data_IF_439825816941
#
_entry.id   IF_439825816941
#
_cell.length_a   1.000
_cell.length_b   1.000
_cell.length_c   1.000
_cell.angle_alpha   90.00
_cell.angle_beta   90.00
_cell.angle_gamma   90.00
#
_symmetry.space_group_name_H-M   'P 1'
#
loop_
_entity.id
_entity.type
_entity.pdbx_description
1 polymer ?
#
# COMPACT_ATOMS: atom_id res chain seq x y z
N UNK A 1 -1.62 38.22 -27.28
CA UNK A 1 -2.22 37.83 -26.57
C UNK A 1 -2.24 38.42 -24.94
N UNK A 2 -3.88 38.65 -25.14
CA UNK A 2 -4.66 39.46 -23.66
C UNK A 2 -4.97 37.87 -22.73
N UNK A 3 -4.18 38.51 -21.49
CA UNK A 3 -4.63 37.45 -20.76
C UNK A 3 -5.04 37.65 -19.64
N UNK A 4 -6.19 37.67 -18.96
CA UNK A 4 -7.04 38.52 -18.25
C UNK A 4 -7.44 37.38 -16.82
N UNK A 5 -6.37 37.62 -15.90
CA UNK A 5 -6.96 36.44 -15.00
C UNK A 5 -7.53 36.86 -13.95
N UNK A 6 -9.14 36.32 -13.42
CA UNK A 6 -9.97 36.35 -12.45
C UNK A 6 -9.41 35.62 -11.05
N UNK A 7 -9.63 35.81 -10.10
CA UNK A 7 -8.84 34.91 -8.74
C UNK A 7 -10.50 34.79 -7.88
N UNK A 8 -10.96 33.79 -7.86
CA UNK A 8 -12.34 33.88 -7.16
C UNK A 8 -12.00 32.95 -5.58
N UNK A 9 -12.13 33.74 -4.52
CA UNK A 9 -11.76 32.70 -3.47
C UNK A 9 -13.27 32.33 -2.75
N UNK A 10 -13.43 30.65 -2.43
CA UNK A 10 -14.44 30.28 -1.83
C UNK A 10 -14.07 29.46 -0.79
N UNK A 11 -15.13 29.07 0.21
CA UNK A 11 -14.87 28.67 1.12
C UNK A 11 -15.55 27.03 1.34
N UNK A 12 -14.53 25.82 1.64
CA UNK A 12 -15.02 24.59 1.51
C UNK A 12 -16.57 23.91 1.92
N UNK A 13 -16.59 25.19 2.99
CA UNK A 13 -18.08 25.15 3.79
C UNK A 13 -19.39 24.99 3.11
N UNK A 14 -19.36 25.53 1.33
CA UNK A 14 -20.21 25.65 0.67
C UNK A 14 -20.46 24.40 -0.19
N UNK A 15 -19.15 23.48 -1.05
CA UNK A 15 -19.14 22.07 -1.30
C UNK A 15 -19.77 21.04 -0.51
N UNK A 16 -19.97 21.24 0.64
CA UNK A 16 -20.93 19.84 1.01
C UNK A 16 -22.24 20.00 1.51
N UNK A 17 -22.57 20.96 0.90
CA UNK A 17 -24.22 21.16 0.95
C UNK A 17 -24.96 20.63 -0.89
N UNK A 18 -24.13 20.18 -1.46
CA UNK A 18 -24.61 19.72 -3.06
C UNK A 18 -24.70 18.57 -2.89
N UNK A 19 -24.24 17.49 -1.83
CA UNK A 19 -24.62 15.91 -1.61
C UNK A 19 -25.78 15.38 -1.30
N UNK A 20 -26.55 15.99 -0.83
CA UNK A 20 -28.08 15.50 -0.78
C UNK A 20 -28.56 15.76 -2.07
N UNK A 21 -28.67 14.01 -2.81
CA UNK A 21 -29.88 13.73 -3.37
C UNK A 21 -28.97 12.35 -4.22
N UNK A 22 -29.30 11.10 -3.75
CA UNK A 22 -29.35 10.08 -5.21
C UNK A 22 -28.78 9.13 -5.21
N UNK A 23 -28.61 7.89 -4.75
CA UNK A 23 -27.71 6.62 -5.44
C UNK A 23 -26.70 6.26 -5.47
N UNK A 24 -25.73 5.47 -4.71
CA UNK A 24 -24.96 4.18 -5.05
C UNK A 24 -23.97 4.90 -5.41
N UNK A 25 -22.61 4.97 -5.27
CA UNK A 25 -21.51 5.71 -4.84
C UNK A 25 -20.45 6.08 -3.93
N UNK A 26 -19.88 5.52 -3.18
CA UNK A 26 -19.11 6.11 -2.59
C UNK A 26 -17.60 6.85 -3.06
N UNK A 27 -17.53 8.21 -3.07
CA UNK A 27 -16.85 9.05 -3.02
C UNK A 27 -15.96 8.83 -1.73
N UNK A 28 -14.52 8.84 -2.09
CA UNK A 28 -13.85 9.01 -0.84
C UNK A 28 -13.40 9.92 -1.09
N UNK A 29 -13.07 11.44 0.06
CA UNK A 29 -12.23 12.16 0.10
C UNK A 29 -11.12 12.17 1.17
N UNK A 30 -10.15 11.89 0.60
CA UNK A 30 -8.94 12.40 2.04
C UNK A 30 -8.37 13.47 2.02
N UNK A 31 -8.66 13.79 3.70
CA UNK A 31 -7.31 14.68 4.04
C UNK A 31 -6.39 14.54 3.88
N UNK A 32 -5.74 15.47 3.01
CA UNK A 32 -4.20 15.58 2.80
C UNK A 32 -4.04 16.81 2.80
N UNK A 33 -3.17 17.91 3.25
CA UNK A 33 -2.90 19.23 3.66
C UNK A 33 -1.71 19.28 1.98
N UNK A 34 -2.18 18.98 1.31
CA UNK A 34 -1.14 19.36 -0.09
C UNK A 34 -1.81 19.84 -1.22
N UNK A 35 -0.79 20.73 -2.06
CA UNK A 35 -1.69 21.59 -2.68
C UNK A 35 -2.14 20.51 -4.13
N UNK A 36 -2.86 20.71 -4.57
CA UNK A 36 -3.74 19.92 -5.75
C UNK A 36 -3.57 20.94 -7.03
N UNK A 37 -3.06 20.60 -7.89
CA UNK A 37 -3.43 21.82 -9.01
C UNK A 37 -4.24 20.70 -10.30
N UNK A 38 -5.67 20.99 -9.87
CA UNK A 38 -6.03 20.32 -11.34
C UNK A 38 -6.61 21.12 -12.41
N UNK A 39 -6.06 20.41 -13.44
CA UNK A 39 -6.13 21.36 -14.84
C UNK A 39 -6.92 20.41 -15.63
N UNK A 40 -8.43 21.03 -15.97
CA UNK A 40 -9.28 20.82 -16.58
C UNK A 40 -9.17 21.17 -17.97
N UNK A 41 -9.18 20.67 -19.10
CA UNK A 41 -9.65 21.49 -20.27
C UNK A 41 -11.04 20.64 -20.93
N UNK A 42 -12.16 21.14 -20.76
CA UNK A 42 -13.40 21.41 -21.26
C UNK A 42 -13.25 21.01 -22.80
N UNK A 43 -13.55 20.54 -23.55
CA UNK A 43 -14.17 20.30 -25.42
C UNK A 43 -15.22 20.85 -25.12
N UNK A 44 -15.62 22.08 -25.26
CA UNK A 44 -17.04 22.97 -25.81
C UNK A 44 -16.23 24.87 -25.95
N UNK A 45 -15.84 24.88 -27.10
CA UNK A 45 -15.87 25.71 -28.12
C UNK A 45 -15.71 26.93 -26.87
N UNK A 46 -14.94 27.14 -25.80
CA UNK A 46 -14.55 28.46 -24.89
C UNK A 46 -13.02 27.94 -25.02
N UNK A 47 -12.17 29.36 -25.42
CA UNK A 47 -10.98 29.13 -25.34
C UNK A 47 -10.44 29.13 -23.30
N UNK A 48 -11.12 28.63 -22.37
CA UNK A 48 -11.12 29.03 -21.55
C UNK A 48 -10.31 27.90 -20.14
N UNK A 49 -9.17 28.25 -20.08
CA UNK A 49 -8.55 27.30 -18.95
C UNK A 49 -8.24 27.33 -17.22
N UNK A 50 -9.10 26.76 -16.50
CA UNK A 50 -9.53 26.92 -15.32
C UNK A 50 -8.57 26.11 -14.52
N UNK A 51 -7.32 26.73 -13.39
CA UNK A 51 -6.62 25.99 -12.68
C UNK A 51 -7.28 26.34 -11.58
N UNK A 52 -7.44 24.87 -10.79
CA UNK A 52 -8.05 25.11 -9.06
C UNK A 52 -6.93 24.67 -8.44
N UNK A 53 -6.73 25.29 -7.31
CA UNK A 53 -5.85 25.16 -6.32
C UNK A 53 -6.08 25.15 -4.83
N UNK A 54 -6.00 24.09 -3.89
CA UNK A 54 -6.22 23.81 -2.88
C UNK A 54 -4.98 23.92 -1.62
N UNK A 55 -5.17 25.33 -1.11
CA UNK A 55 -3.74 25.49 -0.16
C UNK A 55 -5.22 25.53 1.16
N UNK A 56 -4.35 24.95 2.70
CA UNK A 56 -5.25 25.51 3.72
C UNK A 56 -6.56 25.52 4.13
N UNK A 57 -7.27 24.81 3.43
CA UNK A 57 -8.84 25.60 3.77
C UNK A 57 -9.77 26.17 2.64
N UNK A 58 -9.31 26.21 2.35
CA UNK A 58 -9.69 27.38 0.75
C UNK A 58 -9.33 27.48 -0.62
N UNK A 59 -10.58 27.33 -1.20
CA UNK A 59 -10.00 26.76 -3.06
C UNK A 59 -9.86 28.05 -3.83
N UNK A 60 -9.10 28.37 -4.42
CA UNK A 60 -8.58 29.07 -5.06
C UNK A 60 -8.63 29.21 -6.70
N UNK A 61 -9.67 29.52 -7.63
CA UNK A 61 -10.03 29.57 -8.81
C UNK A 61 -9.76 30.45 -9.50
N UNK A 62 -8.38 30.15 -10.78
CA UNK A 62 -7.75 30.88 -11.57
C UNK A 62 -8.20 30.86 -12.76
N UNK A 63 -9.36 31.70 -13.36
CA UNK A 63 -9.49 31.75 -14.73
C UNK A 63 -9.02 32.30 -15.85
N UNK A 64 -8.27 31.94 -16.92
CA UNK A 64 -7.53 32.23 -17.73
C UNK A 64 -8.30 32.01 -18.87
N UNK A 65 -8.63 33.33 -19.62
CA UNK A 65 -9.35 33.72 -20.82
C UNK A 65 -8.08 33.97 -21.63
N UNK A 66 -7.74 33.42 -22.41
CA UNK A 66 -6.81 33.64 -23.90
C UNK A 66 -8.20 34.28 -25.27
N UNK A 67 -8.20 35.96 -25.21
CA UNK A 67 -8.52 35.75 -26.51
C UNK A 67 -7.77 36.23 -27.65
N UNK A 68 -8.24 35.99 -28.33
CA UNK A 68 -7.70 35.81 -29.90
C UNK A 68 -7.55 37.10 -30.59
N UNK A 69 -6.31 37.54 -30.78
CA UNK A 69 -5.95 39.09 -30.96
C UNK A 69 -5.87 38.94 -32.29
N UNK A 70 -6.62 38.22 -33.29
CA UNK A 70 -6.33 38.31 -34.77
C UNK A 70 -7.09 39.93 -35.40
N UNK A 71 -7.83 40.35 -34.97
CA UNK A 71 -8.28 41.91 -35.45
C UNK A 71 -8.79 43.10 -34.52
N UNK A 72 -7.27 43.48 -33.68
CA UNK A 72 -7.87 45.26 -33.37
C UNK A 72 -6.81 45.53 -33.61
N UNK A 73 -6.78 46.29 -34.80
CA UNK A 73 -6.20 47.59 -35.34
C UNK A 73 -6.48 48.65 -34.50
N UNK A 74 -5.76 49.17 -33.21
CA UNK A 74 -5.67 50.13 -32.31
C UNK A 74 -4.76 50.92 -32.49
N UNK A 75 -5.28 52.36 -33.25
CA UNK A 75 -4.05 53.58 -33.92
C UNK A 75 -4.20 54.47 -32.37
N UNK A 76 -3.01 54.01 -31.40
CA UNK A 76 -2.80 54.92 -30.51
C UNK A 76 -1.35 55.69 -30.94
N UNK A 77 -1.52 57.26 -30.67
CA UNK A 77 -0.92 58.04 -30.94
C UNK A 77 -0.29 58.29 -29.82
N UNK A 78 0.99 58.50 -29.44
CA UNK A 78 2.31 59.36 -28.75
C UNK A 78 2.57 58.61 -27.26
N UNK A 79 3.98 58.06 -27.13
CA UNK A 79 4.42 58.34 -25.78
C UNK A 79 4.57 57.22 -24.97
N UNK A 80 3.38 56.12 -24.69
CA UNK A 80 3.38 55.34 -23.54
C UNK A 80 3.88 53.82 -23.82
N UNK A 81 4.58 54.02 -25.00
CA UNK A 81 4.36 52.54 -25.42
C UNK A 81 5.77 51.52 -24.91
N UNK A 82 6.74 52.67 -24.35
CA UNK A 82 7.92 51.84 -23.73
C UNK A 82 7.58 51.08 -22.84
N UNK A 83 6.67 51.59 -21.82
CA UNK A 83 6.29 51.11 -20.93
C UNK A 83 5.51 49.94 -20.39
N UNK A 84 4.83 49.86 -21.32
CA UNK A 84 3.82 48.41 -21.49
C UNK A 84 4.62 47.54 -22.05
N UNK A 85 5.76 47.83 -23.09
CA UNK A 85 6.12 46.65 -23.56
C UNK A 85 7.11 45.81 -22.59
N UNK A 86 8.20 46.88 -21.56
CA UNK A 86 8.94 45.92 -20.79
C UNK A 86 7.82 44.93 -19.56
N UNK A 87 6.53 46.11 -18.82
CA UNK A 87 5.73 44.93 -18.29
C UNK A 87 5.31 43.42 -19.27
N UNK A 88 4.96 43.56 -19.81
CA UNK A 88 4.12 42.33 -20.84
C UNK A 88 5.79 41.43 -20.56
N UNK A 89 6.56 41.86 -21.37
CA UNK A 89 8.22 40.91 -21.10
C UNK A 89 8.41 40.60 -19.91
N UNK A 90 8.66 41.55 -18.99
CA UNK A 90 8.67 40.72 -17.44
C UNK A 90 7.59 39.90 -17.35
N UNK A 91 6.23 39.93 -17.61
CA UNK A 91 5.37 39.21 -16.90
C UNK A 91 5.37 37.48 -17.76
N UNK A 92 5.37 38.09 -19.57
CA UNK A 92 6.18 36.68 -20.26
C UNK A 92 7.06 35.59 -19.48
N UNK A 93 8.49 36.70 -19.12
CA UNK A 93 9.67 35.90 -18.65
C UNK A 93 9.35 35.27 -17.37
N UNK A 94 8.34 35.72 -16.61
CA UNK A 94 7.91 35.24 -15.13
C UNK A 94 7.16 34.01 -15.62
N UNK A 95 6.56 34.14 -16.73
CA UNK A 95 5.51 32.66 -16.37
C UNK A 95 6.78 32.05 -17.27
N UNK A 96 7.31 32.13 -17.95
CA UNK A 96 8.23 31.20 -18.76
C UNK A 96 9.12 30.89 -17.88
N UNK A 97 9.61 31.41 -16.84
CA UNK A 97 10.57 30.71 -15.43
C UNK A 97 9.83 29.95 -15.09
N UNK A 98 8.21 30.25 -14.31
CA UNK A 98 7.51 29.73 -13.55
C UNK A 98 7.09 28.24 -14.37
N UNK A 99 6.93 27.99 -15.79
CA UNK A 99 6.89 27.08 -16.59
C UNK A 99 7.90 26.05 -16.61
N UNK A 100 9.44 26.68 -16.57
CA UNK A 100 10.63 25.88 -16.62
C UNK A 100 10.73 25.46 -15.51
N UNK A 101 10.27 25.95 -14.18
CA UNK A 101 10.41 25.41 -12.85
C UNK A 101 9.24 24.40 -12.76
N UNK A 102 8.06 24.49 -12.68
CA UNK A 102 7.26 23.62 -13.04
C UNK A 102 7.44 22.28 -14.06
N UNK A 103 8.36 22.56 -15.21
CA UNK A 103 8.82 21.19 -16.17
C UNK A 103 10.23 20.47 -15.36
N UNK A 104 11.32 21.25 -14.36
CA UNK A 104 12.12 20.74 -13.91
C UNK A 104 11.59 19.93 -12.66
N UNK A 105 10.53 20.18 -11.80
CA UNK A 105 9.90 19.64 -10.79
C UNK A 105 9.37 18.44 -11.44
N UNK A 106 8.30 18.35 -12.59
CA UNK A 106 7.64 17.31 -13.20
C UNK A 106 8.42 16.32 -14.29
N UNK A 107 9.74 16.91 -14.27
CA UNK A 107 11.07 15.59 -15.53
C UNK A 107 12.05 15.45 -14.08
N UNK A 108 12.18 15.41 -12.88
CA UNK A 108 13.00 15.08 -12.28
C UNK A 108 12.90 13.73 -12.16
N UNK A 109 13.00 12.47 -13.03
CA UNK A 109 13.58 11.51 -13.18
C UNK A 109 15.04 11.47 -11.90
N UNK A 110 14.53 11.95 -10.70
CA UNK A 110 15.58 11.56 -10.24
C UNK A 110 15.65 9.91 -10.42
N UNK A 111 16.85 9.40 -10.72
CA UNK A 111 17.20 8.13 -10.31
C UNK A 111 17.04 8.00 -9.17
N UNK A 112 16.33 7.33 -8.45
CA UNK A 112 16.21 6.64 -7.04
C UNK A 112 17.48 6.65 -6.45
N UNK A 113 17.84 7.43 -5.74
CA UNK A 113 18.89 7.51 -4.90
C UNK A 113 18.75 6.06 -3.98
N UNK A 114 18.80 5.13 -3.80
CA UNK A 114 18.80 4.34 -2.70
C UNK A 114 19.62 5.26 -1.24
N UNK A 115 18.93 5.42 -0.20
CA UNK A 115 19.53 6.17 0.87
C UNK A 115 19.77 5.43 1.34
N UNK A 116 20.91 4.68 1.28
CA UNK A 116 21.53 3.91 2.59
C UNK A 116 21.18 4.73 4.08
N UNK A 117 20.27 3.98 4.56
CA UNK A 117 19.85 4.20 5.80
C UNK A 117 20.48 3.54 7.06
N UNK A 118 22.12 3.74 6.96
CA UNK A 118 22.35 2.86 7.71
C UNK A 118 22.71 3.44 9.10
N UNK A 119 21.40 4.08 9.75
CA UNK A 119 21.82 5.12 10.82
C UNK A 119 20.72 3.88 11.93
N UNK A 120 20.42 2.75 11.39
CA UNK A 120 19.89 1.89 12.40
C UNK A 120 20.99 1.26 13.45
N UNK A 121 21.19 1.81 14.55
CA UNK A 121 21.59 1.04 15.22
C UNK A 121 21.56 -0.65 15.22
N UNK A 122 22.43 -1.43 15.80
CA UNK A 122 22.89 -2.90 15.69
C UNK A 122 21.69 -3.22 16.80
N UNK A 123 20.32 -3.64 16.18
CA UNK A 123 19.21 -4.74 17.20
C UNK A 123 20.17 -5.70 17.91
N UNK A 124 20.69 -5.43 19.12
CA UNK A 124 21.05 -6.65 20.07
C UNK A 124 20.45 -7.73 20.40
N UNK A 125 19.23 -7.49 20.22
CA UNK A 125 17.86 -8.32 20.88
C UNK A 125 17.18 -9.17 19.84
N UNK A 126 17.66 -9.76 18.85
CA UNK A 126 16.43 -10.31 18.00
C UNK A 126 15.14 -11.18 18.44
N UNK A 127 16.05 -12.08 19.96
CA UNK A 127 15.24 -13.20 20.28
C UNK A 127 14.70 -12.60 21.46
N UNK A 128 13.23 -12.92 21.45
CA UNK A 128 12.41 -12.52 22.19
C UNK A 128 12.32 -13.39 23.91
N UNK A 129 12.83 -14.34 23.68
CA UNK A 129 13.14 -15.00 25.10
C UNK A 129 14.04 -14.15 26.01
N UNK A 130 14.78 -12.93 25.46
CA UNK A 130 15.58 -12.50 26.42
C UNK A 130 15.32 -10.80 26.84
N UNK A 131 13.59 -11.08 26.19
CA UNK A 131 12.74 -9.62 27.09
C UNK A 131 12.66 -10.11 28.08
N UNK A 132 12.93 -8.89 29.10
CA UNK A 132 12.87 -8.15 30.61
C UNK A 132 11.85 -8.94 31.14
N UNK A 133 11.87 -9.35 32.31
CA UNK A 133 10.54 -9.97 33.31
C UNK A 133 9.55 -9.11 33.41
N UNK A 134 9.91 -7.90 33.10
CA UNK A 134 9.01 -6.86 32.95
C UNK A 134 7.99 -6.30 32.51
N UNK A 135 7.97 -7.63 31.12
CA UNK A 135 6.96 -7.77 30.05
C UNK A 135 6.61 -9.11 30.00
N UNK A 136 6.14 -9.73 31.14
CA UNK A 136 6.24 -10.91 30.95
C UNK A 136 4.90 -11.70 30.73
N UNK A 137 3.63 -10.73 30.78
CA UNK A 137 2.41 -10.85 30.33
C UNK A 137 2.34 -11.09 28.57
N UNK A 138 2.85 -9.76 28.25
CA UNK A 138 3.07 -9.43 27.21
C UNK A 138 3.68 -10.80 25.87
N UNK A 139 5.26 -10.86 26.70
CA UNK A 139 5.52 -11.84 26.37
C UNK A 139 5.08 -13.56 26.01
N UNK A 140 4.45 -13.82 27.09
CA UNK A 140 3.55 -15.24 27.31
C UNK A 140 2.36 -15.03 26.20
N UNK A 141 1.66 -13.82 25.94
CA UNK A 141 0.66 -14.18 25.10
C UNK A 141 1.00 -13.90 23.67
N UNK A 142 2.30 -12.97 23.49
CA UNK A 142 2.79 -13.33 22.15
C UNK A 142 3.44 -14.94 21.68
N UNK A 143 3.59 -15.86 22.76
CA UNK A 143 4.05 -16.94 22.55
C UNK A 143 2.63 -17.78 22.16
N UNK A 144 1.39 -17.13 22.63
CA UNK A 144 -0.28 -18.04 22.12
C UNK A 144 -0.23 -17.65 20.59
N UNK A 145 0.71 -16.94 19.94
CA UNK A 145 0.73 -16.82 18.25
C UNK A 145 1.02 -17.83 17.45
N UNK A 146 1.48 -19.21 18.53
CA UNK A 146 1.55 -20.69 18.35
C UNK A 146 0.32 -21.14 18.44
N UNK A 147 -0.89 -21.31 18.56
CA UNK A 147 -1.82 -21.13 18.94
C UNK A 147 -2.87 -21.38 17.26
N UNK A 148 -2.78 -22.70 16.60
CA UNK A 148 -3.63 -22.50 15.47
C UNK A 148 -4.96 -22.77 15.45
N UNK A 149 -5.73 -23.03 16.60
CA UNK A 149 -6.81 -24.05 16.76
C UNK A 149 -8.33 -22.80 16.46
N UNK A 150 -8.00 -21.71 16.51
CA UNK A 150 -8.88 -20.52 16.05
C UNK A 150 -9.44 -20.63 14.74
N UNK A 151 -10.53 -21.03 14.55
CA UNK A 151 -10.78 -20.71 12.73
C UNK A 151 -12.26 -20.22 13.07
N UNK A 152 -12.12 -18.95 11.96
CA UNK A 152 -13.96 -18.17 11.66
C UNK A 152 -14.63 -18.84 10.43
N UNK A 153 -15.69 -18.52 10.06
CA UNK A 153 -15.80 -18.88 9.01
C UNK A 153 -15.09 -19.45 7.28
N UNK A 154 -14.31 -17.77 7.28
CA UNK A 154 -13.43 -17.75 6.37
C UNK A 154 -12.14 -17.64 6.76
N UNK A 155 -11.31 -17.63 7.88
CA UNK A 155 -10.17 -17.42 8.19
C UNK A 155 -10.02 -17.58 9.37
N UNK A 156 -8.87 -17.51 9.80
CA UNK A 156 -8.19 -18.01 11.22
C UNK A 156 -6.94 -17.94 11.11
N UNK A 157 -6.22 -19.09 12.24
CA UNK A 157 -4.68 -19.08 12.64
C UNK A 157 -4.56 -20.73 12.43
N UNK A 158 -5.43 -22.08 12.17
CA UNK A 158 -5.39 -22.61 11.78
C UNK A 158 -5.05 -22.66 10.27
N UNK A 159 -4.45 -23.89 9.79
CA UNK A 159 -3.68 -23.94 8.56
C UNK A 159 -4.85 -24.27 7.64
N UNK A 160 -5.02 -24.16 6.65
CA UNK A 160 -5.38 -24.31 5.46
C UNK A 160 -4.74 -24.63 4.02
N UNK A 161 -5.47 -25.54 3.55
CA UNK A 161 -4.98 -25.61 2.10
C UNK A 161 -5.89 -25.58 1.01
N UNK A 162 -5.16 -23.59 0.99
CA UNK A 162 -5.68 -22.95 -0.32
C UNK A 162 -6.24 -23.37 -1.47
N UNK A 163 -5.27 -24.04 -2.60
CA UNK A 163 -5.54 -24.67 -3.82
C UNK A 163 -6.15 -26.09 -3.42
N UNK A 164 -6.57 -26.57 -2.37
CA UNK A 164 -7.54 -27.93 -2.43
C UNK A 164 -9.09 -27.15 -2.11
N UNK A 165 -9.13 -25.78 -1.27
CA UNK A 165 -10.41 -25.17 -1.07
C UNK A 165 -10.73 -24.50 -2.26
N UNK A 166 -9.75 -23.73 -3.16
CA UNK A 166 -10.09 -23.46 -4.40
C UNK A 166 -9.35 -23.56 -5.29
N UNK A 167 -9.51 -24.72 -6.17
CA UNK A 167 -8.62 -25.46 -7.23
C UNK A 167 -8.35 -24.53 -8.30
N UNK A 168 -9.50 -23.86 -8.24
CA UNK A 168 -9.52 -22.73 -9.53
C UNK A 168 -8.23 -21.60 -9.31
N UNK A 169 -7.48 -21.60 -8.36
CA UNK A 169 -6.11 -20.49 -8.03
C UNK A 169 -5.18 -21.78 -8.57
N UNK A 170 -5.39 -22.56 -8.56
CA UNK A 170 -3.78 -23.11 -9.00
C UNK A 170 -3.71 -22.80 -10.79
N UNK A 171 -4.99 -22.70 -11.67
CA UNK A 171 -5.05 -22.17 -12.81
C UNK A 171 -4.54 -20.65 -12.78
N UNK A 172 -5.41 -19.79 -12.00
CA UNK A 172 -5.04 -18.45 -11.43
C UNK A 172 -3.53 -18.10 -11.08
N UNK A 173 -2.33 -18.80 -10.88
CA UNK A 173 -1.14 -18.83 -10.70
C UNK A 173 -0.70 -19.38 -11.56
N UNK A 174 -0.77 -20.25 -12.77
CA UNK A 174 -0.09 -20.83 -13.58
C UNK A 174 1.44 -19.78 -14.37
N UNK A 175 2.10 -20.94 -13.57
CA UNK A 175 3.36 -20.09 -14.13
C UNK A 175 3.92 -19.56 -12.95
N UNK A 176 3.33 -18.77 -11.67
CA UNK A 176 4.10 -18.28 -10.74
C UNK A 176 4.31 -19.16 -9.28
N UNK A 177 5.37 -19.18 -8.37
CA UNK A 177 5.24 -20.38 -7.37
C UNK A 177 4.19 -20.73 -6.53
N UNK A 178 3.13 -20.00 -6.78
CA UNK A 178 1.67 -20.32 -6.23
C UNK A 178 0.95 -21.30 -6.44
N UNK A 179 0.89 -21.65 -7.80
CA UNK A 179 0.36 -23.07 -8.32
C UNK A 179 1.09 -24.02 -7.67
N UNK A 180 2.31 -24.17 -7.33
CA UNK A 180 2.61 -25.74 -6.40
C UNK A 180 2.15 -25.68 -4.69
N UNK A 181 2.35 -24.91 -4.03
CA UNK A 181 1.38 -24.74 -2.83
C UNK A 181 0.65 -23.57 -2.16
N UNK A 182 -0.52 -23.58 -1.91
CA UNK A 182 -0.77 -22.23 -0.69
C UNK A 182 -1.23 -22.34 0.58
N UNK A 183 -0.95 -23.01 1.26
CA UNK A 183 -1.30 -22.64 2.84
C UNK A 183 -1.42 -21.56 3.19
N UNK A 184 -2.67 -21.38 3.89
CA UNK A 184 -2.94 -20.26 4.32
C UNK A 184 -1.68 -20.23 5.99
N UNK A 185 -1.23 -18.32 5.66
CA UNK A 185 -0.06 -18.43 6.86
C UNK A 185 -1.14 -19.18 8.50
N UNK A 186 -0.26 -18.97 9.37
CA UNK A 186 -0.41 -19.35 10.78
C UNK A 186 -0.01 -17.92 11.56
N UNK A 187 0.35 -17.88 13.04
CA UNK A 187 0.52 -16.70 13.64
C UNK A 187 2.29 -16.40 13.69
N UNK A 188 2.65 -15.54 14.19
CA UNK A 188 3.84 -15.17 14.18
C UNK A 188 4.43 -15.58 14.28
N UNK A 189 4.62 -17.04 15.33
CA UNK A 189 5.79 -17.69 15.95
C UNK A 189 6.19 -18.72 14.70
N UNK A 190 5.01 -19.00 13.85
CA UNK A 190 5.22 -19.67 12.28
C UNK A 190 6.08 -18.95 11.17
N UNK A 191 6.06 -17.98 11.49
CA UNK A 191 6.44 -17.06 10.38
C UNK A 191 7.77 -17.36 9.36
N UNK A 192 8.48 -17.63 9.78
CA UNK A 192 9.76 -18.70 9.58
C UNK A 192 9.52 -20.42 9.20
N UNK A 193 8.81 -20.96 10.08
CA UNK A 193 8.66 -22.72 10.05
C UNK A 193 7.70 -22.71 8.61
N UNK A 194 6.45 -21.72 8.31
CA UNK A 194 5.85 -21.82 7.14
C UNK A 194 6.37 -21.43 5.80
N UNK A 195 7.42 -20.43 5.61
CA UNK A 195 8.46 -20.42 4.81
C UNK A 195 9.30 -21.45 4.06
N UNK A 196 10.06 -22.14 5.11
CA UNK A 196 10.51 -23.74 5.05
C UNK A 196 10.17 -24.97 5.26
N UNK A 197 9.02 -25.10 5.44
CA UNK A 197 7.62 -26.13 4.80
C UNK A 197 7.55 -25.91 3.32
N UNK A 198 7.25 -24.84 2.67
CA UNK A 198 6.45 -24.60 1.35
C UNK A 198 7.34 -24.82 -0.06
N UNK A 199 6.58 -25.83 -0.59
CA UNK A 199 7.16 -25.99 -1.61
C UNK A 199 7.12 -25.41 -2.87
N UNK A 200 6.63 -23.46 -2.86
CA UNK A 200 6.54 -22.73 -3.30
C UNK A 200 8.05 -22.12 -3.19
N UNK A 201 8.62 -22.46 -2.11
CA UNK A 201 10.30 -21.79 -1.56
C UNK A 201 11.31 -22.73 -1.71
N UNK A 202 10.70 -24.19 -2.08
CA UNK A 202 11.50 -25.02 -2.52
C UNK A 202 11.93 -25.79 -1.02
N UNK A 203 10.78 -26.44 -0.75
CA UNK A 203 11.56 -27.62 0.84
C UNK A 203 11.57 -28.83 0.13
N UNK A 204 12.69 -29.63 0.46
CA UNK A 204 13.81 -29.16 1.70
C UNK A 204 15.08 -27.98 1.77
N UNK A 205 15.24 -27.10 2.72
CA UNK A 205 16.07 -26.47 2.45
C UNK A 205 17.46 -26.65 2.35
N UNK A 206 18.29 -26.48 1.02
CA UNK A 206 19.84 -26.46 0.17
C UNK A 206 19.74 -24.90 -0.03
N UNK A 207 20.98 -24.41 0.10
CA UNK A 207 21.44 -23.17 -0.42
C UNK A 207 21.16 -22.89 -2.15
N UNK A 208 21.12 -24.31 -2.89
CA UNK A 208 20.57 -23.99 -4.11
C UNK A 208 18.95 -23.84 -4.51
N UNK A 209 18.45 -24.73 -3.20
CA UNK A 209 16.95 -24.80 -3.19
C UNK A 209 16.38 -23.69 -3.57
N UNK A 210 14.94 -23.86 -4.41
CA UNK A 210 13.82 -22.71 -4.65
C UNK A 210 14.33 -21.57 -5.26
N UNK A 211 12.94 -20.99 -6.30
CA UNK A 211 13.36 -19.58 -6.80
C UNK A 211 13.54 -18.53 -6.34
N UNK A 212 12.34 -18.44 -4.97
CA UNK A 212 12.18 -17.49 -4.18
C UNK A 212 13.67 -16.27 -3.92
N UNK A 213 13.37 -15.17 -4.05
CA UNK A 213 14.85 -13.88 -3.31
C UNK A 213 14.53 -14.24 -2.12
N UNK A 214 15.78 -13.62 -1.15
CA UNK A 214 15.76 -13.45 -0.17
C UNK A 214 15.21 -12.40 0.28
N UNK A 215 14.74 -10.88 -0.57
CA UNK A 215 13.63 -10.29 0.31
C UNK A 215 12.50 -10.77 0.34
N UNK A 216 12.06 -12.10 0.20
CA UNK A 216 10.52 -12.75 1.10
C UNK A 216 10.91 -13.20 2.61
N UNK A 217 12.34 -12.99 3.27
CA UNK A 217 12.03 -12.57 4.38
C UNK A 217 12.02 -11.64 5.24
N UNK A 218 11.86 -10.37 4.59
CA UNK A 218 11.42 -9.21 5.08
C UNK A 218 10.70 -8.78 5.94
N UNK A 219 9.56 -9.47 5.89
CA UNK A 219 8.11 -9.41 6.32
C UNK A 219 8.16 -10.22 7.65
N UNK A 220 9.23 -11.54 8.14
CA UNK A 220 9.33 -13.18 8.23
C UNK A 220 10.36 -13.11 9.42
N UNK A 221 11.06 -11.79 9.73
CA UNK A 221 11.76 -12.31 10.77
C UNK A 221 12.95 -10.54 11.08
N UNK A 222 13.32 -10.44 12.21
CA UNK A 222 14.16 -9.26 12.72
C UNK A 222 15.40 -9.98 12.15
N UNK A 223 15.40 -10.80 11.71
CA UNK A 223 16.88 -11.13 11.76
C UNK A 223 17.59 -9.97 9.73
N UNK A 224 16.21 -10.07 9.63
CA UNK A 224 16.47 -8.77 8.06
C UNK A 224 17.00 -7.84 8.51
N UNK A 225 16.49 -7.14 9.50
CA UNK A 225 17.18 -5.51 10.05
C UNK A 225 18.34 -5.75 10.48
N UNK A 226 18.63 -6.68 11.06
CA UNK A 226 20.17 -6.82 11.57
C UNK A 226 21.05 -7.07 10.32
N UNK A 227 20.58 -8.09 9.40
CA UNK A 227 21.70 -8.17 8.67
C UNK A 227 21.91 -6.92 7.70
N UNK A 228 20.88 -6.28 7.09
CA UNK A 228 20.99 -4.65 6.49
C UNK A 228 22.00 -3.58 7.23
N UNK A 229 22.37 -4.00 8.24
CA UNK A 229 23.34 -3.36 9.30
C UNK A 229 24.78 -3.67 8.68
N UNK A 230 24.60 -5.03 7.97
CA UNK A 230 26.19 -5.31 7.56
C UNK A 230 26.51 -5.43 6.15
N UNK A 231 25.18 -5.57 5.39
CA UNK A 231 24.83 -5.93 4.44
C UNK A 231 24.18 -4.69 3.28
N UNK A 232 24.51 -4.04 2.72
CA UNK A 232 23.19 -3.52 1.68
C UNK A 232 22.10 -4.49 1.18
N UNK A 233 21.10 -3.89 1.21
CA UNK A 233 19.56 -3.99 1.06
C UNK A 233 19.53 -5.00 -0.95
N UNK A 234 20.52 -4.62 -1.91
CA UNK A 234 20.81 -5.07 -2.88
C UNK A 234 21.58 -5.99 -3.29
N UNK A 235 22.88 -6.34 -2.36
CA UNK A 235 23.50 -7.36 -2.02
C UNK A 235 22.13 -9.08 -1.58
N UNK A 236 21.74 -8.59 -0.18
CA UNK A 236 20.92 -9.18 0.33
C UNK A 236 19.79 -10.06 -0.40
N UNK A 237 19.02 -8.92 -1.07
CA UNK A 237 17.89 -9.03 -1.63
C UNK A 237 18.03 -9.60 -3.02
N UNK A 238 19.32 -9.66 -3.54
CA UNK A 238 19.30 -10.70 -5.05
C UNK A 238 19.79 -11.78 -4.31
N UNK A 239 20.12 -12.36 -3.15
CA UNK A 239 20.14 -13.68 -2.92
C UNK A 239 18.87 -14.62 -3.20
N UNK A 240 19.12 -15.74 -3.15
CA UNK A 240 18.39 -16.72 -2.79
C UNK A 240 17.86 -16.32 -1.31
N UNK A 241 16.45 -16.79 -0.84
CA UNK A 241 16.28 -17.31 0.55
C UNK A 241 16.79 -18.49 1.18
N UNK A 242 17.08 -19.55 0.38
CA UNK A 242 17.49 -20.48 1.16
C UNK A 242 19.34 -20.30 1.75
N UNK A 243 19.97 -19.15 1.07
CA UNK A 243 21.14 -18.91 1.08
C UNK A 243 21.33 -18.14 2.32
N UNK A 244 20.13 -17.93 3.00
CA UNK A 244 20.27 -16.80 4.53
C UNK A 244 19.78 -17.77 5.24
N UNK A 245 19.10 -19.25 5.27
CA UNK A 245 18.81 -20.13 6.05
C UNK A 245 19.08 -20.28 7.11
N UNK A 246 20.85 -20.58 7.85
CA UNK A 246 21.55 -20.25 8.79
C UNK A 246 21.73 -18.83 9.46
N UNK A 247 21.16 -17.71 8.78
CA UNK A 247 21.07 -16.37 9.34
C UNK A 247 19.72 -15.92 9.63
N UNK A 248 18.83 -16.82 9.44
CA UNK A 248 17.10 -16.30 9.64
C UNK A 248 16.62 -17.14 10.39
N UNK A 249 16.90 -17.49 12.32
CA UNK A 249 16.48 -18.19 13.20
C UNK A 249 15.10 -17.58 14.25
N UNK A 250 15.15 -16.22 13.68
CA UNK A 250 14.13 -15.46 15.06
C UNK A 250 12.84 -15.55 14.22
N UNK A 251 11.69 -16.04 14.83
CA UNK A 251 10.28 -15.77 14.42
C UNK A 251 10.06 -13.66 14.37
N UNK A 252 9.12 -13.84 13.74
CA UNK A 252 8.22 -12.10 14.01
C UNK A 252 8.24 -11.96 15.66
N UNK A 253 8.52 -11.20 15.97
CA UNK A 253 9.01 -11.39 17.67
C UNK A 253 9.16 -9.26 17.94
N UNK A 254 8.92 -9.44 19.31
CA UNK A 254 9.19 -8.01 20.07
C UNK A 254 10.17 -7.11 19.23
N UNK A 255 11.46 -7.42 18.79
CA UNK A 255 11.84 -6.43 18.02
C UNK A 255 11.76 -6.01 16.79
N UNK A 256 10.56 -6.62 16.20
CA UNK A 256 9.98 -5.95 14.57
C UNK A 256 9.33 -4.71 15.17
N UNK A 257 8.90 -4.72 16.19
CA UNK A 257 7.92 -3.54 16.66
C UNK A 257 8.34 -2.75 17.49
N UNK A 258 8.94 -3.12 18.67
CA UNK A 258 9.70 -2.61 19.46
C UNK A 258 10.84 -1.88 19.46
N UNK A 259 11.53 -0.64 19.74
CA UNK A 259 12.95 -1.17 20.72
C UNK A 259 13.34 -1.74 21.83
N UNK A 260 14.34 -2.28 21.82
CA UNK A 260 14.57 -3.49 22.95
C UNK A 260 14.75 -2.67 24.14
N UNK A 261 15.42 -1.17 24.11
CA UNK A 261 16.19 -1.01 25.86
C UNK A 261 14.52 -0.06 25.77
N UNK A 262 13.94 0.32 25.15
CA UNK A 262 12.55 1.46 25.48
C UNK A 262 11.20 0.66 25.99
N UNK A 263 11.28 -0.19 24.60
CA UNK A 263 9.57 -0.95 24.31
C UNK A 263 8.90 -0.22 23.55
N UNK A 264 9.36 1.03 22.90
CA UNK A 264 8.84 2.13 22.22
C UNK A 264 8.57 1.36 20.85
N UNK A 265 7.30 1.80 20.25
CA UNK A 265 6.99 1.70 19.17
C UNK A 265 7.81 1.99 18.10
N UNK A 266 8.28 1.22 17.10
CA UNK A 266 9.27 1.52 15.90
C UNK A 266 9.10 0.93 14.43
N UNK A 267 9.60 1.47 13.68
CA UNK A 267 9.13 0.56 12.02
C UNK A 267 11.02 0.50 12.00
N UNK A 268 10.94 -0.90 11.83
CA UNK A 268 12.12 -1.78 11.72
C UNK A 268 12.42 -1.66 9.95
N UNK A 269 11.72 -1.76 8.75
CA UNK A 269 11.75 -1.81 7.81
C UNK A 269 12.05 -0.42 7.29
N UNK A 270 12.85 -0.41 6.37
CA UNK A 270 13.86 0.62 5.16
C UNK A 270 12.64 0.86 4.46
N UNK A 271 12.09 -0.02 3.29
CA UNK A 271 10.74 0.13 2.27
C UNK A 271 10.04 0.84 2.86
N UNK A 272 9.11 0.88 4.08
CA UNK A 272 8.00 1.82 4.52
C UNK A 272 8.73 2.86 5.15
N UNK A 273 9.53 3.44 5.38
CA UNK A 273 10.56 4.53 5.53
C UNK A 273 10.76 5.29 4.17
N UNK A 274 11.39 4.78 2.93
CA UNK A 274 11.10 5.00 2.06
C UNK A 274 9.87 5.55 1.34
N UNK A 275 9.07 4.86 1.11
CA UNK A 275 7.63 4.72 0.97
C UNK A 275 7.01 6.40 1.78
N UNK A 276 7.12 6.58 2.68
CA UNK A 276 6.77 7.55 3.67
C UNK A 276 7.76 9.17 2.96
N UNK A 277 9.59 8.86 3.04
CA UNK A 277 9.54 9.60 2.75
C UNK A 277 9.77 10.48 1.38
N UNK A 278 9.16 9.22 0.03
CA UNK A 278 8.55 9.54 -1.19
C UNK A 278 7.25 10.64 -1.60
N UNK A 279 6.62 10.05 -0.36
CA UNK A 279 5.34 11.36 -0.20
C UNK A 279 5.94 12.51 0.82
N UNK A 280 6.81 12.79 0.87
CA UNK A 280 7.28 13.96 1.88
C UNK A 280 7.19 13.97 3.31
N UNK A 281 6.66 12.57 3.81
CA UNK A 281 7.03 12.56 5.25
C UNK A 281 8.03 11.56 5.67
N UNK A 282 7.69 11.61 6.76
CA UNK A 282 8.26 11.47 7.64
C UNK A 282 8.06 10.29 9.06
N UNK A 283 8.43 8.76 8.85
CA UNK A 283 7.77 7.84 10.22
C UNK A 283 8.38 8.40 12.23
N UNK A 284 9.11 9.56 11.80
CA UNK A 284 9.26 9.96 13.01
C UNK A 284 8.21 10.92 13.49
N UNK A 285 7.68 11.45 12.75
CA UNK A 285 6.27 12.97 12.94
C UNK A 285 5.52 12.24 13.14
N UNK A 286 5.09 10.57 13.32
CA UNK A 286 3.71 9.74 13.25
C UNK A 286 3.54 10.13 14.71
N UNK A 287 2.36 10.27 14.70
CA UNK A 287 1.73 10.36 15.82
C UNK A 287 1.61 8.77 17.14
N UNK A 288 1.68 8.68 18.18
CA UNK A 288 2.13 7.43 19.12
C UNK A 288 0.32 6.26 18.47
N UNK A 289 -0.63 7.10 18.17
CA UNK A 289 -1.73 6.12 17.46
C UNK A 289 -1.89 6.14 16.17
N UNK A 290 -0.81 6.78 15.03
CA UNK A 290 -0.11 6.16 13.87
C UNK A 290 0.59 5.24 13.65
N UNK A 291 1.53 5.25 14.85
CA UNK A 291 2.49 4.26 14.73
C UNK A 291 1.82 2.41 15.21
N UNK A 292 1.06 2.14 15.94
CA UNK A 292 0.18 1.34 16.37
C UNK A 292 -0.49 0.76 15.33
N UNK A 293 -0.48 1.05 13.85
CA UNK A 293 -1.22 0.68 12.51
C UNK A 293 0.42 0.42 11.88
N UNK A 294 1.41 1.43 11.90
CA UNK A 294 2.85 1.61 11.13
C UNK A 294 3.42 0.08 11.31
N UNK A 295 3.36 -0.07 12.50
CA UNK A 295 4.54 -1.24 13.01
C UNK A 295 3.70 -2.76 12.20
N UNK A 296 2.38 -2.73 12.17
CA UNK A 296 2.09 -3.52 11.28
C UNK A 296 1.80 -3.50 9.83
N UNK A 297 1.90 -2.26 9.10
CA UNK A 297 1.95 -2.01 7.64
C UNK A 297 3.22 -2.35 7.39
N UNK A 298 4.59 -2.26 7.66
CA UNK A 298 5.82 -2.48 7.38
C UNK A 298 5.94 -4.11 6.96
N UNK A 299 4.83 -4.82 7.22
CA UNK A 299 4.44 -6.11 6.68
C UNK A 299 3.57 -6.73 6.44
N UNK A 300 2.17 -5.74 6.68
CA UNK A 300 0.89 -5.89 6.22
C UNK A 300 0.30 -4.97 4.91
N UNK A 301 0.86 -4.82 3.99
CA UNK A 301 1.18 -3.66 2.72
C UNK A 301 1.39 -4.36 1.87
N UNK A 302 0.28 -3.46 0.72
CA UNK A 302 0.86 -4.19 -0.53
C UNK A 302 2.13 -3.78 -1.44
N UNK A 303 2.95 -4.92 -1.36
CA UNK A 303 4.69 -4.53 -1.96
C UNK A 303 4.90 -5.13 -3.33
N UNK A 304 5.80 -4.58 -4.11
CA UNK A 304 6.10 -5.35 -5.02
C UNK A 304 7.96 -5.39 -4.92
N UNK A 305 8.38 -6.00 -5.88
CA UNK A 305 10.11 -6.12 -5.91
C UNK A 305 10.73 -5.36 -7.05
N UNK A 306 11.08 -4.25 -6.71
CA UNK A 306 11.28 -3.22 -7.85
C UNK A 306 12.84 -3.56 -8.73
N UNK A 307 12.87 -3.43 -9.64
CA UNK A 307 13.92 -4.11 -11.06
C UNK A 307 14.31 -5.33 -10.86
N UNK A 308 15.69 -5.58 -11.46
CA UNK A 308 16.77 -6.44 -11.16
C UNK A 308 17.41 -7.00 -9.67
N UNK A 309 17.14 -5.91 -8.76
CA UNK A 309 17.86 -6.24 -7.36
C UNK A 309 16.77 -6.51 -6.60
N UNK A 310 15.32 -6.97 -6.86
CA UNK A 310 14.39 -6.96 -6.35
C UNK A 310 13.99 -6.40 -5.07
N UNK A 311 14.72 -4.77 -4.97
CA UNK A 311 14.34 -4.42 -3.75
C UNK A 311 13.09 -4.38 -3.41
N UNK A 312 12.37 -4.35 -2.20
CA UNK A 312 11.10 -4.59 -1.92
C UNK A 312 10.68 -3.46 -1.78
N UNK A 313 9.82 -2.73 -2.00
CA UNK A 313 9.42 -0.91 -2.34
C UNK A 313 7.42 -1.32 -1.97
N UNK A 314 6.74 -0.30 -1.64
CA UNK A 314 5.33 -0.19 -1.50
C UNK A 314 4.59 0.92 -2.40
N UNK A 315 4.36 0.53 -3.64
CA UNK A 315 3.94 1.47 -4.54
C UNK A 315 2.87 2.81 -3.74
N UNK A 316 2.88 2.83 -3.01
CA UNK A 316 2.44 4.67 -2.20
C UNK A 316 2.44 6.05 -2.91
N UNK A 317 3.14 6.23 -3.94
CA UNK A 317 3.80 6.90 -4.57
C UNK A 317 2.63 8.02 -5.24
N UNK A 318 1.29 7.66 -5.21
CA UNK A 318 0.26 8.39 -5.94
C UNK A 318 -1.20 7.97 -4.96
N UNK A 319 -0.46 7.26 -3.44
CA UNK A 319 -1.88 7.20 -2.56
C UNK A 319 -1.91 5.96 -2.20
N UNK A 320 -3.23 5.23 -1.11
CA UNK A 320 -3.15 4.15 -0.76
C UNK A 320 -4.40 3.53 -1.41
N UNK A 321 -5.39 4.66 -2.06
CA UNK A 321 -6.22 3.42 -2.68
C UNK A 321 -5.97 2.52 -3.61
N UNK A 322 -6.88 1.17 -4.34
CA UNK A 322 -7.18 0.31 -4.91
C UNK A 322 -6.58 0.98 -6.38
N UNK A 323 -7.53 2.38 -6.84
CA UNK A 323 -7.27 2.66 -8.05
C UNK A 323 -5.80 3.91 -8.13
N UNK A 324 -4.76 4.01 -6.80
CA UNK A 324 -3.95 4.92 -7.19
C UNK A 324 -2.50 3.93 -7.38
N UNK A 325 -2.92 2.54 -6.37
CA UNK A 325 -1.94 1.56 -6.87
C UNK A 325 -1.62 0.72 -8.02
N UNK A 326 -3.46 0.93 -8.65
CA UNK A 326 -3.26 -0.03 -10.09
C UNK A 326 -2.72 1.20 -10.71
N UNK A 327 -2.66 2.59 -10.83
CA UNK A 327 -2.34 3.83 -11.71
C UNK A 327 -0.96 3.68 -11.22
N UNK A 328 -0.07 3.68 -10.44
CA UNK A 328 1.22 3.41 -10.23
C UNK A 328 1.76 2.53 -10.73
N UNK A 329 1.70 1.19 -10.57
CA UNK A 329 2.11 0.17 -11.56
C UNK A 329 1.44 0.57 -12.87
N UNK A 330 0.87 0.80 -13.55
CA UNK A 330 0.47 1.51 -14.94
C UNK A 330 1.76 2.13 -15.34
N UNK A 331 1.77 3.41 -14.59
CA UNK A 331 2.28 4.36 -14.61
C UNK A 331 3.99 4.03 -15.03
N UNK A 332 4.84 2.87 -14.41
CA UNK A 332 6.01 2.19 -14.51
C UNK A 332 5.87 0.78 -15.06
N UNK A 333 4.74 0.45 -15.71
CA UNK A 333 4.75 -0.39 -16.53
C UNK A 333 5.25 -1.87 -15.90
N UNK A 334 4.85 -2.02 -14.56
CA UNK A 334 5.45 -3.56 -13.68
C UNK A 334 3.82 -4.64 -13.94
N UNK A 335 4.55 -5.77 -13.78
CA UNK A 335 3.93 -7.21 -13.87
C UNK A 335 5.31 -7.94 -13.17
N UNK A 336 4.33 -8.71 -12.28
CA UNK A 336 4.85 -9.92 -11.23
C UNK A 336 5.47 -10.76 -11.68
N UNK A 337 4.52 -11.35 -13.38
CA UNK A 337 4.85 -12.05 -13.77
C UNK A 337 3.82 -12.54 -15.11
N UNK A 338 4.34 -13.95 -16.56
CA UNK A 338 4.08 -13.52 -17.69
C UNK A 338 3.01 -15.39 -17.08
N UNK A 339 1.59 -14.91 -17.22
CA UNK A 339 1.17 -16.12 -16.96
C UNK A 339 0.92 -17.26 -18.37
N UNK A 340 1.54 -18.72 -17.58
CA UNK A 340 1.73 -19.57 -18.45
C UNK A 340 0.68 -20.16 -19.72
N UNK A 341 -0.50 -20.02 -19.30
CA UNK A 341 -1.57 -20.08 -20.20
C UNK A 341 -1.60 -19.22 -21.16
N UNK A 342 -2.62 -18.44 -20.64
CA UNK A 342 -2.95 -17.29 -21.32
C UNK A 342 -1.83 -16.40 -21.93
N UNK A 343 -0.77 -16.28 -21.21
CA UNK A 343 0.26 -15.18 -21.61
C UNK A 343 0.27 -13.91 -21.28
N UNK A 344 -1.05 -13.45 -20.67
CA UNK A 344 -0.95 -12.13 -19.87
C UNK A 344 0.14 -12.00 -19.00
N UNK A 345 0.28 -10.97 -18.87
CA UNK A 345 1.00 -9.83 -17.95
C UNK A 345 0.59 -9.23 -16.30
N UNK A 346 0.73 -10.01 -15.22
CA UNK A 346 -0.48 -10.15 -14.47
C UNK A 346 0.61 -9.45 -13.01
N UNK A 347 -0.05 -8.88 -12.51
CA UNK A 347 0.05 -8.00 -11.01
C UNK A 347 -0.49 -8.90 -9.88
N UNK A 348 0.20 -9.94 -8.87
CA UNK A 348 -0.33 -10.01 -8.13
C UNK A 348 -0.10 -9.26 -6.74
N UNK A 349 -2.07 -9.10 -6.13
CA UNK A 349 -1.98 -7.99 -4.90
C UNK A 349 -1.09 -8.88 -3.86
N UNK A 350 -0.30 -8.75 -3.17
CA UNK A 350 0.11 -9.27 -2.12
C UNK A 350 -0.61 -9.72 -0.76
N UNK A 351 -0.89 -8.53 0.00
CA UNK A 351 -1.76 -8.59 0.84
C UNK A 351 -1.70 -7.10 1.36
N UNK A 352 -2.74 -6.34 1.10
CA UNK A 352 -2.93 -5.06 1.10
C UNK A 352 -3.91 -4.53 2.56
N UNK A 353 -3.34 -5.53 3.69
CA UNK A 353 -4.46 -5.15 4.77
C UNK A 353 -4.36 -3.74 5.11
N UNK A 354 -3.36 -2.51 5.47
CA UNK A 354 -3.33 -1.33 5.44
C UNK A 354 -3.86 -0.67 4.56
N UNK A 355 -3.98 -0.79 3.25
CA UNK A 355 -4.81 -0.10 2.66
C UNK A 355 -6.24 0.03 2.83
N UNK A 356 -6.49 -1.16 2.49
CA UNK A 356 -7.98 -1.82 2.90
C UNK A 356 -8.36 -1.33 4.18
N UNK A 357 -7.93 -1.71 5.11
CA UNK A 357 -7.96 -0.37 6.73
C UNK A 357 -8.25 0.71 6.39
N UNK A 358 -7.06 1.41 5.76
CA UNK A 358 -7.35 2.79 5.85
C UNK A 358 -8.39 3.25 4.85
N UNK A 359 -9.13 2.27 3.99
CA UNK A 359 -10.14 3.17 3.07
C UNK A 359 -11.49 2.58 4.37
N UNK A 360 -11.06 1.70 4.94
CA UNK A 360 -12.83 1.39 5.91
C UNK A 360 -12.58 2.78 6.61
N UNK A 361 -14.17 2.55 7.26
CA UNK A 361 -14.55 3.49 8.62
C UNK A 361 -13.66 3.69 9.56
N UNK A 362 -13.44 2.09 10.10
CA UNK A 362 -12.72 2.33 11.07
C UNK A 362 -11.07 2.72 11.26
N UNK A 363 -10.32 3.01 10.32
CA UNK A 363 -9.25 3.58 9.57
C UNK A 363 -9.20 5.40 9.32
N UNK A 364 -10.44 5.78 8.54
CA UNK A 364 -11.02 6.87 8.89
C UNK A 364 -11.30 7.64 9.58
N UNK A 365 -11.53 6.66 11.12
CA UNK A 365 -12.01 7.18 12.35
C UNK A 365 -10.60 7.16 13.15
N UNK A 366 -9.67 6.82 12.61
CA UNK A 366 -8.64 6.91 13.44
C UNK A 366 -8.49 6.00 14.82
N UNK A 367 -9.11 4.67 14.40
CA UNK A 367 -9.00 3.37 15.27
C UNK A 367 -7.67 2.77 14.10
N UNK A 368 -6.60 2.12 14.93
CA UNK A 368 -5.54 1.42 14.75
C UNK A 368 -5.73 -0.03 15.09
N UNK A 369 -4.88 -0.36 13.91
CA UNK A 369 -4.72 -2.16 13.46
C UNK A 369 -4.91 -2.68 15.41
N UNK A 370 -4.24 -2.02 16.31
CA UNK A 370 -3.91 -2.55 17.69
C UNK A 370 -5.17 -2.73 18.13
N UNK A 371 -6.22 -1.85 18.48
CA UNK A 371 -7.36 -2.58 19.00
C UNK A 371 -7.92 -3.30 18.99
N UNK A 372 -8.08 -3.47 17.55
CA UNK A 372 -8.42 -5.14 17.20
C UNK A 372 -7.82 -6.21 17.23
N UNK A 373 -6.83 -6.21 17.17
CA UNK A 373 -5.91 -7.38 17.20
C UNK A 373 -4.79 -7.49 18.45
N UNK A 374 -4.84 -6.59 19.01
CA UNK A 374 -4.04 -6.53 20.67
C UNK A 374 -4.81 -5.76 21.55
N UNK A 375 -5.69 -5.91 21.68
CA UNK A 375 -6.86 -5.61 22.88
C UNK A 375 -6.14 -5.59 24.28
N UNK A 376 -6.62 -4.54 25.01
CA UNK A 376 -6.34 -4.24 26.05
C UNK A 376 -6.87 -5.42 27.22
N UNK A 377 -6.05 -6.50 27.86
CA UNK A 377 -6.79 -7.19 28.67
C UNK A 377 -6.26 -7.44 30.45
N UNK A 378 -6.66 -7.86 31.21
CA UNK A 378 -6.07 -7.86 32.22
C UNK A 378 -7.02 -6.60 33.09
N UNK A 379 -6.77 -6.51 34.57
CA UNK A 379 -7.88 -5.17 35.45
C UNK A 379 -6.64 -4.88 36.06
N UNK A 380 -6.93 -3.18 36.08
CA UNK A 380 -5.67 -2.59 37.18
C UNK A 380 -4.68 -2.62 36.74
N UNK A 381 -3.88 -2.94 38.03
CA UNK A 381 -2.05 -2.84 37.60
C UNK A 381 -1.76 -4.07 36.73
N UNK A 382 -2.47 -4.83 36.47
CA UNK A 382 -2.28 -6.00 35.31
C UNK A 382 -2.61 -5.62 34.19
N UNK A 383 -3.01 -4.87 33.94
CA UNK A 383 -3.76 -4.40 32.32
C UNK A 383 -2.49 -4.44 31.72
N UNK A 384 -2.61 -5.09 30.31
CA UNK A 384 -1.75 -5.21 29.56
C UNK A 384 -2.20 -5.37 28.18
N UNK A 385 -1.93 -5.25 27.09
CA UNK A 385 -1.99 -5.20 25.70
C UNK A 385 -1.79 -6.84 24.93
N UNK A 386 -2.70 -7.70 24.40
CA UNK A 386 -2.84 -9.01 24.38
C UNK A 386 -1.96 -9.01 23.23
N UNK A 387 -1.10 -9.15 23.04
CA UNK A 387 0.06 -10.05 22.03
C UNK A 387 0.19 -10.93 21.11
N UNK A 388 -1.43 -11.86 21.75
CA UNK A 388 -1.63 -13.24 21.01
C UNK A 388 -1.90 -12.59 19.02
N UNK A 389 -2.22 -11.59 19.15
CA UNK A 389 -2.48 -10.96 17.68
C UNK A 389 -3.38 -12.23 16.96
N UNK A 390 -4.47 -12.06 17.30
CA UNK A 390 -5.24 -12.98 16.79
C UNK A 390 -6.33 -12.70 16.12
N UNK A 391 -7.38 -13.06 15.34
CA UNK A 391 -8.47 -13.04 14.59
C UNK A 391 -9.65 -12.11 16.16
N UNK A 392 -9.77 -10.86 15.71
CA UNK A 392 -10.96 -10.03 16.42
C UNK A 392 -12.56 -11.15 16.83
N UNK A 393 -12.71 -11.58 16.00
CA UNK A 393 -13.74 -12.24 16.25
C UNK A 393 -13.55 -13.60 17.05
N UNK A 394 -12.34 -13.56 17.68
CA UNK A 394 -11.99 -14.62 19.05
C UNK A 394 -12.16 -13.49 20.19
N UNK A 395 -11.98 -12.51 19.75
CA UNK A 395 -12.28 -11.78 21.48
C UNK A 395 -13.03 -10.78 21.43
N UNK A 396 -14.76 -10.88 20.87
CA UNK A 396 -15.64 -9.87 20.36
C UNK A 396 -16.11 -9.23 22.02
N UNK A 397 -15.84 -9.73 22.56
CA UNK A 397 -16.21 -8.66 24.14
C UNK A 397 -14.83 -7.56 24.48
N UNK A 398 -14.21 -8.08 23.93
CA UNK A 398 -12.63 -7.19 24.33
C UNK A 398 -11.79 -6.19 23.36
N UNK A 399 -12.96 -6.76 21.76
CA UNK A 399 -12.37 -5.80 20.67
C UNK A 399 -13.46 -4.99 20.23
N UNK A 400 -15.08 -5.71 19.23
CA UNK A 400 -15.76 -5.19 19.16
C UNK A 400 -16.47 -4.13 20.04
N UNK A 401 -16.57 -4.91 21.08
CA UNK A 401 -17.62 -3.84 22.40
C UNK A 401 -16.91 -3.49 22.80
N UNK A 402 -15.76 -2.78 22.93
CA UNK A 402 -14.80 -1.98 23.47
C UNK A 402 -15.23 -0.91 22.90
N UNK A 403 -16.23 -1.02 21.90
CA UNK A 403 -16.90 0.67 21.26
C UNK A 403 -18.45 -0.11 21.00
N UNK A 404 -18.39 -0.89 20.73
CA UNK A 404 -19.66 -1.48 19.97
C UNK A 404 -20.76 -1.70 21.02
N UNK A 405 -22.16 -1.47 21.07
CA UNK A 405 -23.08 -1.95 22.94
C UNK A 405 -23.85 -3.26 21.89
N UNK A 406 -24.01 -3.94 20.73
CA UNK A 406 -24.01 -4.37 20.12
C UNK A 406 -23.97 -6.11 20.85
N UNK A 407 -24.71 -7.29 21.31
CA UNK A 407 -24.30 -8.46 21.46
C UNK A 407 -23.45 -9.41 20.80
N UNK A 408 -22.65 -9.89 20.82
CA UNK A 408 -21.73 -10.30 20.47
C UNK A 408 -22.06 -11.40 19.26
N UNK A 409 -22.99 -11.74 19.07
CA UNK A 409 -24.57 -12.48 18.54
C UNK A 409 -24.33 -11.55 16.94
N UNK A 410 -24.96 -10.26 17.48
CA UNK A 410 -25.09 -9.94 16.47
C UNK A 410 -23.85 -9.24 16.00
N UNK A 411 -22.75 -8.64 16.06
CA UNK A 411 -21.54 -8.65 15.62
C UNK A 411 -20.79 -9.72 14.68
N UNK A 412 -20.90 -10.31 15.34
CA UNK A 412 -20.53 -11.62 14.47
C UNK A 412 -21.44 -11.61 13.24
N UNK A 413 -22.56 -12.10 13.40
CA UNK A 413 -23.45 -11.96 12.27
C UNK A 413 -23.23 -10.88 11.04
N UNK A 414 -22.93 -9.78 11.84
CA UNK A 414 -22.59 -8.18 10.98
C UNK A 414 -21.35 -8.32 9.86
N UNK A 415 -20.53 -9.12 10.91
CA UNK A 415 -19.18 -9.40 10.24
C UNK A 415 -19.39 -9.77 8.86
N UNK A 416 -20.20 -11.55 9.29
CA UNK A 416 -20.15 -13.19 8.03
C UNK A 416 -20.95 -12.17 7.55
N UNK A 417 -22.20 -11.57 7.27
CA UNK A 417 -23.01 -10.79 6.50
C UNK A 417 -22.34 -10.51 5.28
N UNK A 418 -20.88 -9.43 5.64
CA UNK A 418 -20.11 -8.63 4.83
C UNK A 418 -18.87 -9.41 4.38
N UNK A 419 -18.68 -10.73 4.73
CA UNK A 419 -17.36 -11.41 4.40
C UNK A 419 -17.95 -12.39 3.37
N UNK A 420 -19.44 -12.89 3.59
CA UNK A 420 -20.84 -13.76 2.86
C UNK A 420 -20.23 -13.02 1.28
N UNK A 421 -20.77 -11.83 1.32
CA UNK A 421 -20.82 -10.71 -0.05
C UNK A 421 -19.64 -10.37 -0.29
N UNK A 422 -18.80 -10.87 -0.45
CA UNK A 422 -16.84 -10.58 -0.54
C UNK A 422 -16.45 -11.81 -0.91
N UNK A 423 -17.26 -12.86 0.10
CA UNK A 423 -16.75 -13.75 -0.95
C UNK A 423 -17.05 -14.54 -2.11
N UNK A 424 -18.80 -14.14 -1.97
CA UNK A 424 -19.32 -14.38 -3.20
C UNK A 424 -18.96 -13.80 -4.72
N UNK A 425 -18.44 -12.64 -4.37
CA UNK A 425 -18.19 -11.73 -5.58
C UNK A 425 -16.98 -12.65 -5.48
N UNK A 426 -16.08 -12.63 -4.75
CA UNK A 426 -14.27 -13.44 -5.09
C UNK A 426 -14.68 -14.60 -6.37
N UNK A 427 -15.63 -15.36 -5.81
CA UNK A 427 -15.94 -16.41 -6.45
C UNK A 427 -16.36 -16.80 -7.57
N UNK A 428 -16.62 -15.27 -7.79
CA UNK A 428 -17.61 -15.46 -8.84
C UNK A 428 -15.95 -15.11 -10.22
N UNK A 429 -15.29 -14.44 -9.62
CA UNK A 429 -14.33 -13.59 -10.15
C UNK A 429 -13.26 -14.63 -10.97
N UNK A 430 -13.28 -15.39 -9.84
CA UNK A 430 -12.21 -16.84 -9.70
C UNK A 430 -12.62 -17.79 -10.74
N UNK A 431 -13.92 -17.85 -10.62
CA UNK A 431 -14.57 -18.88 -12.04
C UNK A 431 -14.30 -18.18 -13.29
N UNK A 432 -14.91 -16.78 -13.41
CA UNK A 432 -14.21 -16.33 -14.73
C UNK A 432 -12.95 -15.99 -15.07
N UNK A 433 -12.24 -15.47 -14.29
CA UNK A 433 -11.20 -15.31 -14.33
C UNK A 433 -10.16 -16.52 -15.28
N UNK A 434 -10.61 -17.89 -14.52
CA UNK A 434 -10.27 -19.54 -15.14
C UNK A 434 -10.66 -19.78 -15.81
N UNK A 435 -11.67 -19.52 -16.28
CA UNK A 435 -12.36 -19.97 -17.71
C UNK A 435 -11.56 -18.89 -18.86
N UNK A 436 -11.07 -17.56 -18.51
CA UNK A 436 -10.50 -16.50 -19.19
C UNK A 436 -9.42 -17.29 -19.73
N UNK A 437 -8.53 -17.94 -18.88
CA UNK A 437 -7.17 -18.29 -18.84
C UNK A 437 -7.05 -19.50 -19.67
N UNK A 438 -8.28 -20.30 -19.37
CA UNK A 438 -8.16 -21.74 -20.25
C UNK A 438 -8.83 -21.36 -21.65
N UNK A 439 -9.39 -20.45 -21.84
CA UNK A 439 -10.08 -19.83 -23.23
C UNK A 439 -8.77 -19.39 -23.66
N UNK A 440 -8.00 -18.34 -23.54
CA UNK A 440 -6.83 -17.85 -23.97
C UNK A 440 -5.84 -18.98 -24.24
N UNK A 441 -5.38 -19.47 -23.73
CA UNK A 441 -4.89 -20.93 -23.76
C UNK A 441 -4.87 -21.48 -25.14
N UNK A 442 -6.46 -21.93 -25.16
CA UNK A 442 -7.36 -22.78 -26.31
C UNK A 442 -7.28 -22.17 -27.71
N UNK A 443 -7.24 -20.52 -27.33
CA UNK A 443 -7.34 -19.93 -28.74
C UNK A 443 -5.72 -19.49 -28.91
N UNK A 444 -4.49 -19.82 -28.51
CA UNK A 444 -2.83 -20.16 -28.15
C UNK A 444 -3.00 -21.20 -29.12
N UNK A 445 -3.66 -22.31 -28.77
CA UNK A 445 -3.33 -24.08 -29.18
C UNK A 445 -3.85 -24.28 -30.79
N UNK A 446 -4.99 -23.50 -30.88
CA UNK A 446 -4.98 -23.21 -32.06
C UNK A 446 -4.70 -22.10 -33.47
N UNK A 447 -3.81 -21.81 -32.93
CA UNK A 447 -2.82 -20.66 -33.72
C UNK A 447 -2.63 -19.34 -33.74
N UNK A 448 -3.67 -18.68 -32.38
CA UNK A 448 -4.20 -17.26 -32.56
C UNK A 448 -2.64 -16.81 -32.59
N UNK A 449 -2.53 -15.25 -33.13
CA UNK A 449 -1.80 -14.67 -33.22
C UNK A 449 -1.41 -13.07 -32.15
N UNK A 450 -0.20 -13.06 -32.11
CA UNK A 450 0.23 -11.83 -30.52
C UNK A 450 -1.00 -10.88 -31.13
N UNK A 451 -1.26 -10.10 -32.43
CA UNK A 451 -2.26 -9.29 -32.72
C UNK A 451 -3.86 -9.49 -32.98
N UNK A 452 -4.37 -10.87 -32.76
CA UNK A 452 -5.67 -11.03 -32.20
C UNK A 452 -5.26 -11.14 -31.11
N UNK A 453 -5.09 -11.41 -30.12
CA UNK A 453 -4.92 -11.73 -28.63
C UNK A 453 -4.96 -10.46 -27.74
N UNK A 454 -4.32 -9.27 -28.51
CA UNK A 454 -3.73 -8.18 -27.63
C UNK A 454 -4.87 -7.38 -27.09
N UNK A 455 -5.79 -7.58 -27.59
CA UNK A 455 -7.03 -6.70 -26.77
C UNK A 455 -7.64 -8.09 -25.68
N UNK A 456 -7.38 -9.06 -25.68
CA UNK A 456 -8.19 -10.19 -24.72
C UNK A 456 -6.87 -10.54 -23.41
N UNK A 457 -5.86 -9.47 -23.58
CA UNK A 457 -4.50 -9.94 -22.49
C UNK A 457 -4.17 -8.66 -21.85
N UNK A 458 -5.18 -7.69 -22.39
CA UNK A 458 -5.00 -6.46 -21.62
C UNK A 458 -6.36 -6.21 -20.53
#
# INVERSE_FOLDING_TARGET
>A
MNIQIHLQIGSLAQLNRASDYGSEGYRFESYASHLRILISSSVFGSNEIRIFSISTGRIIIIHIFAVNTKNILFKIKGKHLKAHYKTSIAISLIVIIVLVILRTTVTGQDSIKFIDDTDDQPIDQQNSDSIDLRYSNEYQSWKQTSDTTFRSLFNGNQQADILAEHPGMMVLWAGYAFSKDYLSPRGHMYSIEDLYKSLRTGAPMTPTSGPQPAACWACKSPDIPRLLTTTDAKTLYKKKWAELGNEIVNPIGCADCHEPQSMGLRVTRSFLKSAYKRNGLRIEDATEQEMRSLVCAQCHAEYYFQGEDRILALPWDQGYTVENIEAYYDSINFTDFTHKLSRAHLIKAQHPDFELFQMGIHGQRGVSCRECHMPAVGEDENRYNNHHIKSPLAMIDRTCQACHRESEEILRKDVYERQNKVYAIRMRVEEELTKAHIEAKFAWDKGATESQMKNVLK
#
